data_IF_083397078834
#
_entry.id   IF_083397078834
#
_cell.length_a   1.000
_cell.length_b   1.000
_cell.length_c   1.000
_cell.angle_alpha   90.00
_cell.angle_beta   90.00
_cell.angle_gamma   90.00
#
_symmetry.space_group_name_H-M   'P 1'
#
loop_
_entity.id
_entity.type
_entity.pdbx_description
1 polymer ?
#
# COMPACT_ATOMS: atom_id res chain seq x y z
N UNK A 1 6.23 5.27 29.37
CA UNK A 1 5.45 4.50 28.80
C UNK A 1 6.02 3.71 27.97
N UNK A 2 5.71 2.28 27.88
CA UNK A 2 6.73 0.87 26.88
C UNK A 2 5.44 0.84 25.83
N UNK A 3 6.38 0.65 24.81
CA UNK A 3 5.10 0.54 23.11
C UNK A 3 5.00 -0.90 22.80
N UNK A 4 4.29 -0.92 22.76
CA UNK A 4 3.72 -2.50 22.25
C UNK A 4 3.63 -2.63 20.46
N UNK A 5 4.78 -2.83 20.20
CA UNK A 5 5.03 -2.94 18.71
C UNK A 5 4.25 -4.37 17.80
N UNK A 6 3.47 -3.79 17.08
CA UNK A 6 2.28 -5.46 16.29
C UNK A 6 2.83 -4.90 14.62
N UNK A 7 3.92 -5.83 14.37
CA UNK A 7 4.68 -6.04 13.31
C UNK A 7 4.20 -7.35 12.29
N UNK A 8 4.30 -6.45 10.97
CA UNK A 8 3.56 -7.20 9.52
C UNK A 8 4.62 -7.35 8.58
N UNK A 9 4.28 -8.08 8.43
CA UNK A 9 5.36 -8.13 6.63
C UNK A 9 4.41 -8.92 5.60
N UNK A 10 4.92 -8.32 4.35
CA UNK A 10 4.51 -9.31 3.24
C UNK A 10 3.10 -9.53 3.08
N UNK A 11 2.22 -8.38 2.96
CA UNK A 11 0.58 -8.20 3.57
C UNK A 11 0.38 -7.90 2.05
N UNK A 12 1.09 -7.68 0.93
CA UNK A 12 0.32 -7.84 -0.61
C UNK A 12 -0.94 -7.96 -0.82
N UNK A 13 -1.65 -6.86 -0.16
CA UNK A 13 -2.78 -6.28 -0.61
C UNK A 13 -3.98 -7.63 0.48
N UNK A 14 -3.53 -8.40 1.55
CA UNK A 14 -4.71 -9.13 1.80
C UNK A 14 -5.07 -8.78 3.36
N UNK A 15 -5.90 -7.42 3.15
CA UNK A 15 -6.17 -6.98 4.01
C UNK A 15 -6.86 -7.10 5.16
N UNK A 16 -7.91 -8.57 4.91
CA UNK A 16 -8.74 -9.39 6.11
C UNK A 16 -8.20 -10.43 6.61
N UNK A 17 -7.10 -10.78 5.95
CA UNK A 17 -5.85 -11.73 6.80
C UNK A 17 -5.25 -10.68 8.03
N UNK A 18 -4.66 -10.13 7.24
CA UNK A 18 -4.35 -8.97 7.91
C UNK A 18 -4.72 -8.07 9.55
N UNK A 19 -5.87 -7.75 8.87
CA UNK A 19 -6.79 -7.49 10.12
C UNK A 19 -6.57 -8.43 11.16
N UNK A 20 -7.56 -9.68 10.37
CA UNK A 20 -7.74 -11.12 11.57
C UNK A 20 -6.32 -11.16 12.28
N UNK A 21 -5.22 -11.43 11.77
CA UNK A 21 -4.18 -11.30 12.63
C UNK A 21 -3.69 -10.18 14.00
N UNK A 22 -3.67 -9.11 13.02
CA UNK A 22 -3.89 -8.20 14.28
C UNK A 22 -4.77 -8.22 15.37
N UNK A 23 -6.20 -8.29 15.23
CA UNK A 23 -7.08 -8.37 16.05
C UNK A 23 -7.20 -9.71 17.41
N UNK A 24 -6.43 -11.09 16.82
CA UNK A 24 -5.91 -12.39 17.42
C UNK A 24 -4.80 -11.88 18.16
N UNK A 25 -3.93 -10.65 18.00
CA UNK A 25 -2.47 -9.98 19.07
C UNK A 25 -2.86 -9.17 20.03
N UNK A 26 -3.81 -8.62 19.58
CA UNK A 26 -4.60 -7.76 20.77
C UNK A 26 -4.70 -6.08 20.36
N UNK A 27 -4.26 -6.20 18.81
CA UNK A 27 -3.85 -4.58 18.32
C UNK A 27 -5.14 -3.93 18.34
N UNK A 28 -5.36 -2.33 19.01
CA UNK A 28 -6.04 -1.84 19.75
C UNK A 28 -5.60 0.09 18.80
N UNK A 29 -6.42 0.13 18.04
CA UNK A 29 -6.14 1.59 17.52
C UNK A 29 -6.26 2.83 18.22
N UNK A 30 -7.09 2.33 19.17
CA UNK A 30 -7.56 3.64 20.16
C UNK A 30 -6.02 3.85 21.13
N UNK A 31 -5.32 2.91 21.43
CA UNK A 31 -4.35 2.72 22.49
C UNK A 31 -3.07 3.43 22.01
N UNK A 32 -2.29 4.40 22.43
CA UNK A 32 -1.45 5.40 22.20
C UNK A 32 -0.20 4.63 22.33
N UNK A 33 -0.26 3.49 23.05
CA UNK A 33 0.96 2.84 23.17
C UNK A 33 1.22 1.41 22.45
N UNK A 34 -0.08 1.32 21.34
CA UNK A 34 -0.31 0.08 20.07
C UNK A 34 0.66 1.18 19.04
N UNK A 35 1.74 0.59 18.31
CA UNK A 35 2.27 1.09 17.23
C UNK A 35 2.25 0.04 16.36
N UNK A 36 1.72 -0.01 14.67
CA UNK A 36 1.81 -1.06 13.86
C UNK A 36 3.22 -0.86 12.99
N UNK A 37 3.68 -1.66 12.73
CA UNK A 37 5.05 -1.50 11.88
C UNK A 37 4.70 -2.47 10.75
N UNK A 38 4.84 -2.39 9.63
CA UNK A 38 5.13 -2.40 8.28
C UNK A 38 6.47 -2.91 8.10
N UNK A 39 7.16 -4.18 8.06
CA UNK A 39 8.61 -4.16 7.16
C UNK A 39 8.43 -4.46 5.76
N UNK A 40 7.34 -3.58 5.24
CA UNK A 40 7.78 -3.89 3.35
C UNK A 40 6.54 -4.59 3.15
N UNK A 41 6.38 -3.86 1.35
CA UNK A 41 5.66 -4.98 0.94
C UNK A 41 3.86 -5.12 0.85
N UNK A 42 3.14 -3.79 1.37
CA UNK A 42 2.23 -3.95 1.78
C UNK A 42 1.25 -4.20 0.74
N UNK A 43 1.45 -4.02 -0.79
CA UNK A 43 0.95 -4.16 -1.79
C UNK A 43 1.16 -5.40 -2.89
N UNK A 44 0.15 -4.90 -4.01
CA UNK A 44 1.03 -6.35 -4.96
C UNK A 44 0.39 -7.70 -4.86
N UNK A 45 0.20 -8.17 -5.95
CA UNK A 45 -0.17 -9.49 -5.51
C UNK A 45 -2.06 -9.71 -5.34
N UNK A 46 -2.56 -9.64 -3.93
CA UNK A 46 -3.59 -9.26 -3.18
C UNK A 46 -4.71 -8.55 -4.19
N UNK A 47 -5.93 -8.67 -3.55
CA UNK A 47 -6.69 -7.59 -4.32
C UNK A 47 -7.21 -6.28 -3.35
N UNK A 48 -7.13 -6.34 -2.03
CA UNK A 48 -7.82 -5.73 -1.25
C UNK A 48 -6.79 -4.52 -0.52
N UNK A 49 -5.90 -4.53 -1.87
CA UNK A 49 -4.67 -2.95 -2.20
C UNK A 49 -5.28 -1.91 -1.43
N UNK A 50 -6.63 -1.07 -1.80
CA UNK A 50 -7.16 -0.07 -1.26
C UNK A 50 -7.21 -0.40 0.51
N UNK A 51 -8.19 -1.33 0.73
CA UNK A 51 -8.45 -1.38 1.86
C UNK A 51 -7.48 -1.37 2.76
N UNK A 52 -5.84 -1.81 2.64
CA UNK A 52 -4.54 -2.03 3.05
C UNK A 52 -4.33 -0.51 3.18
N UNK A 53 -4.47 0.13 2.03
CA UNK A 53 -4.03 2.02 2.03
C UNK A 53 -4.40 2.37 2.94
N UNK A 54 -6.26 2.69 2.53
CA UNK A 54 -7.00 3.49 4.23
C UNK A 54 -6.60 3.02 5.29
N UNK A 55 -6.80 1.48 5.62
CA UNK A 55 -6.32 1.67 6.66
C UNK A 55 -4.71 1.86 7.39
N UNK A 56 -3.83 1.81 6.59
CA UNK A 56 -2.57 2.19 7.06
C UNK A 56 -2.33 3.93 6.98
N UNK A 57 -2.67 4.18 5.87
CA UNK A 57 -2.54 5.63 6.12
C UNK A 57 -3.39 6.72 7.12
N UNK A 58 -4.90 5.77 7.53
CA UNK A 58 -5.58 6.27 8.79
C UNK A 58 -4.77 6.33 10.07
N UNK A 59 -3.25 5.28 10.16
CA UNK A 59 -3.11 5.01 11.46
C UNK A 59 -2.37 5.85 12.24
N UNK A 60 -2.69 6.31 13.47
CA UNK A 60 -1.60 7.88 14.08
C UNK A 60 0.06 7.16 14.23
N UNK A 61 -0.53 6.04 14.82
CA UNK A 61 1.01 5.44 15.45
C UNK A 61 1.47 3.88 14.54
N UNK A 62 2.31 4.55 13.91
CA UNK A 62 2.89 3.79 12.76
C UNK A 62 4.22 3.83 12.61
N UNK A 63 5.19 2.49 11.98
CA UNK A 63 5.95 2.79 10.68
C UNK A 63 6.07 1.94 10.01
N UNK A 64 6.71 2.19 8.91
CA UNK A 64 6.56 1.80 7.96
C UNK A 64 7.94 1.59 6.79
N UNK A 65 8.37 0.36 6.77
CA UNK A 65 9.65 0.06 6.43
C UNK A 65 9.54 0.17 4.75
N UNK A 66 10.55 0.52 3.61
CA UNK A 66 10.15 0.30 2.58
C UNK A 66 10.43 -1.37 1.95
N UNK A 67 9.70 -1.93 1.51
CA UNK A 67 9.89 -3.39 0.35
C UNK A 67 10.32 -3.07 -0.69
N UNK A 68 10.64 -3.80 -1.60
CA UNK A 68 10.59 -4.10 -2.87
C UNK A 68 9.42 -3.64 -3.47
N UNK A 69 8.10 -4.08 -3.20
CA UNK A 69 7.35 -3.52 -4.03
C UNK A 69 7.09 -2.14 -3.55
N UNK A 70 7.24 -1.83 -3.00
CA UNK A 70 6.86 -0.03 -2.48
C UNK A 70 7.81 0.42 -3.60
N UNK A 71 9.27 0.16 -3.69
CA UNK A 71 10.00 0.71 -4.69
C UNK A 71 9.77 0.58 -5.76
N UNK A 72 9.30 -0.78 -6.30
CA UNK A 72 8.52 -0.81 -7.95
C UNK A 72 7.25 -0.02 -7.73
N UNK A 73 6.32 0.00 -6.87
CA UNK A 73 5.18 0.68 -6.90
C UNK A 73 5.74 2.70 -7.28
N UNK A 74 6.35 3.25 -6.28
CA UNK A 74 7.33 4.33 -6.60
C UNK A 74 7.99 4.59 -7.73
N UNK A 75 8.30 3.29 -8.62
CA UNK A 75 9.18 3.71 -10.11
C UNK A 75 7.82 3.78 -11.15
N UNK A 76 6.78 3.28 -10.72
CA UNK A 76 5.50 3.19 -12.13
C UNK A 76 4.81 4.58 -11.34
N UNK A 77 4.70 4.91 -10.24
CA UNK A 77 4.21 6.51 -9.91
C UNK A 77 5.15 7.45 -10.77
N UNK A 78 6.02 7.65 -10.69
CA UNK A 78 7.55 8.05 -10.81
C UNK A 78 7.42 7.97 -12.41
N UNK A 79 7.78 7.39 -13.22
CA UNK A 79 7.80 7.08 -14.49
C UNK A 79 6.15 7.37 -15.23
N UNK A 80 5.55 7.15 -14.77
CA UNK A 80 4.38 7.05 -15.63
C UNK A 80 3.79 5.94 -16.54
N UNK A 81 4.68 5.21 -16.43
CA UNK A 81 4.52 4.15 -17.18
C UNK A 81 4.72 2.36 -16.48
N UNK A 82 3.89 1.50 -17.00
CA UNK A 82 3.89 0.12 -16.14
C UNK A 82 3.90 -0.50 -17.32
N UNK A 83 5.79 -1.31 -16.84
CA UNK A 83 6.03 -2.71 -17.69
C UNK A 83 5.66 -3.82 -17.37
N UNK A 84 5.86 -4.60 -17.94
CA UNK A 84 5.78 -6.50 -17.90
C UNK A 84 6.17 -7.04 -17.00
N UNK A 85 6.88 -6.69 -16.34
CA UNK A 85 7.45 -6.97 -15.21
C UNK A 85 6.74 -6.71 -13.85
N UNK A 86 5.89 -5.33 -14.37
CA UNK A 86 5.41 -4.71 -12.91
C UNK A 86 3.85 -5.66 -13.04
N UNK A 87 3.45 -5.89 -14.49
CA UNK A 87 1.74 -6.54 -14.39
C UNK A 87 2.50 -8.06 -14.12
N UNK A 88 3.64 -8.64 -14.18
CA UNK A 88 3.98 -9.97 -13.60
C UNK A 88 3.76 -9.51 -12.28
N UNK A 89 3.96 -8.77 -11.38
CA UNK A 89 4.77 -8.27 -9.95
C UNK A 89 2.42 -8.00 -9.10
N UNK A 90 1.74 -7.72 -10.31
CA UNK A 90 0.88 -7.39 -9.85
C UNK A 90 0.32 -5.66 -9.63
N UNK A 91 1.26 -5.10 -9.80
CA UNK A 91 1.70 -3.63 -9.73
C UNK A 91 0.18 -2.95 -9.86
N UNK A 92 0.17 -3.17 -11.65
CA UNK A 92 -0.83 -2.27 -12.43
C UNK A 92 -2.31 -2.57 -11.67
N UNK A 93 -2.65 -3.88 -10.98
CA UNK A 93 -3.73 -3.98 -10.56
C UNK A 93 -4.10 -3.07 -8.61
N UNK A 94 -2.88 -3.10 -8.42
CA UNK A 94 -2.28 -2.10 -7.42
C UNK A 94 -3.13 -0.74 -7.85
N UNK A 95 -2.42 -0.06 -8.64
CA UNK A 95 -2.24 1.12 -9.49
C UNK A 95 -3.39 1.61 -9.59
N UNK A 96 -4.72 0.71 -10.58
CA UNK A 96 -5.79 0.77 -10.57
C UNK A 96 -7.05 0.57 -9.58
N UNK A 97 -6.46 -0.07 -8.14
CA UNK A 97 -7.56 0.13 -6.76
C UNK A 97 -7.14 1.19 -6.30
N UNK A 98 -5.83 1.76 -6.17
CA UNK A 98 -5.77 2.94 -5.26
C UNK A 98 -6.05 4.39 -6.17
N UNK A 99 -5.47 4.63 -7.31
CA UNK A 99 -6.01 5.57 -8.37
C UNK A 99 -7.62 5.77 -8.81
N UNK A 100 -7.79 4.60 -9.43
CA UNK A 100 -8.78 4.07 -10.22
C UNK A 100 -8.41 3.26 -11.21
N UNK A 101 -10.01 2.88 -11.92
CA UNK A 101 -9.80 1.74 -12.73
C UNK A 101 -9.48 2.02 -14.04
N UNK A 102 -9.42 3.53 -14.42
CA UNK A 102 -8.96 3.85 -15.95
C UNK A 102 -7.19 4.73 -15.81
N UNK A 103 -6.78 4.40 -14.49
CA UNK A 103 -5.89 4.89 -14.11
C UNK A 103 -4.42 4.66 -15.38
N UNK A 104 -4.82 3.53 -16.26
CA UNK A 104 -3.73 3.00 -16.88
C UNK A 104 -4.58 2.76 -17.93
N UNK A 105 -3.95 3.43 -18.93
CA UNK A 105 -4.30 3.33 -20.17
C UNK A 105 -3.93 2.29 -21.35
N UNK A 106 -4.29 1.86 -22.65
CA UNK A 106 -3.94 0.45 -23.52
C UNK A 106 -2.30 0.49 -23.94
N UNK A 107 -1.75 1.75 -23.51
CA UNK A 107 -0.38 1.24 -23.77
C UNK A 107 0.02 1.82 -22.83
N UNK A 108 -0.08 1.24 -21.13
CA UNK A 108 -0.08 0.99 -20.00
C UNK A 108 0.62 2.02 -19.17
N UNK A 109 0.22 4.02 -20.10
CA UNK A 109 0.48 5.06 -19.47
C UNK A 109 -0.40 5.22 -18.43
N UNK A 110 0.49 6.01 -16.92
CA UNK A 110 -0.61 6.52 -16.22
C UNK A 110 -1.02 8.07 -16.95
N UNK A 111 -2.54 8.07 -16.51
CA UNK A 111 -3.25 9.40 -16.59
C UNK A 111 -3.00 10.15 -15.73
N UNK A 112 -1.81 10.64 -15.61
CA UNK A 112 -1.27 11.89 -15.20
C UNK A 112 -2.26 13.35 -15.25
N UNK A 113 -2.77 13.52 -15.79
CA UNK A 113 -3.98 14.34 -16.23
C UNK A 113 -4.82 14.46 -14.94
N UNK A 114 -5.46 13.24 -14.95
CA UNK A 114 -6.65 12.67 -14.56
C UNK A 114 -6.36 12.79 -12.79
N UNK A 115 -5.07 12.04 -12.38
CA UNK A 115 -5.24 11.26 -11.32
C UNK A 115 -3.51 12.06 -10.63
N UNK A 116 -2.95 12.64 -11.11
CA UNK A 116 -1.49 13.74 -10.88
C UNK A 116 -2.06 13.88 -9.24
N UNK A 117 -2.67 14.28 -8.53
CA UNK A 117 -3.09 14.65 -7.31
C UNK A 117 -3.29 13.37 -6.18
N UNK A 118 -3.82 12.38 -7.01
CA UNK A 118 -3.61 11.27 -6.20
C UNK A 118 -2.52 10.50 -6.24
N UNK A 119 -1.70 10.67 -7.78
CA UNK A 119 -0.62 9.87 -7.38
C UNK A 119 0.43 10.26 -6.62
N UNK A 120 0.63 11.79 -6.48
CA UNK A 120 1.53 12.83 -5.91
C UNK A 120 1.10 12.21 -4.23
N UNK A 121 0.22 12.22 -3.94
CA UNK A 121 -0.06 11.79 -2.24
C UNK A 121 0.06 10.10 -2.26
N UNK A 122 -0.08 9.46 -2.87
CA UNK A 122 0.10 7.98 -3.16
C UNK A 122 2.21 7.69 -2.93
N UNK A 123 2.92 8.73 -3.61
CA UNK A 123 4.26 8.42 -3.82
C UNK A 123 4.64 9.50 -2.45
N UNK A 124 4.13 9.80 -1.87
CA UNK A 124 4.33 11.17 -0.59
C UNK A 124 4.45 9.73 0.18
N UNK A 125 3.24 8.79 0.73
CA UNK A 125 2.68 7.99 1.08
C UNK A 125 3.87 6.95 1.14
N UNK A 126 4.14 6.43 0.08
CA UNK A 126 5.50 5.00 -0.15
C UNK A 126 6.67 6.33 0.13
#
# INVERSE_FOLDING_TARGET
MIKKLFVVSDVHGHYTEMIKALEEAGFDTKKEDHVFVSCGDLFDRGKENEAVYDFVRGLKNKILIKGNHEDILYNVLDCGYVTDTDVANGTDITVAQLLGEDAIDSERRLNSEKYGEKIRELASFI
#
